data_IF_052488293487
#
_entry.id   IF_052488293487
#
_cell.length_a   1.000
_cell.length_b   1.000
_cell.length_c   1.000
_cell.angle_alpha   90.00
_cell.angle_beta   90.00
_cell.angle_gamma   90.00
#
_symmetry.space_group_name_H-M   'P 1'
#
loop_
_entity.id
_entity.type
_entity.pdbx_description
1 polymer ?
#
# COMPACT_ATOMS: atom_id res chain seq x y z
N UNK A 1 -5.13 -19.53 8.16
CA UNK A 1 -5.68 -18.93 6.94
C UNK A 1 -3.72 -18.64 6.61
N UNK A 2 -3.50 -18.56 5.34
CA UNK A 2 -2.47 -18.58 4.65
C UNK A 2 -1.29 -17.28 5.85
N UNK A 3 -1.82 -16.04 5.65
CA UNK A 3 -1.13 -14.81 6.53
C UNK A 3 -0.94 -14.93 7.78
N UNK A 4 -2.01 -15.57 8.64
CA UNK A 4 -1.64 -16.17 10.01
C UNK A 4 -0.59 -17.18 10.39
N UNK A 5 -0.63 -18.26 9.40
CA UNK A 5 0.53 -19.10 9.06
C UNK A 5 1.95 -18.08 9.39
N UNK A 6 2.07 -17.35 8.33
CA UNK A 6 2.95 -16.61 8.27
C UNK A 6 3.83 -15.58 9.33
N UNK A 7 2.66 -15.37 10.03
CA UNK A 7 2.85 -14.57 11.44
C UNK A 7 3.23 -15.42 12.62
N UNK A 8 3.11 -16.49 12.74
CA UNK A 8 3.68 -17.35 13.65
C UNK A 8 5.01 -17.53 13.75
N UNK A 9 5.83 -17.97 12.27
CA UNK A 9 7.12 -18.05 11.96
C UNK A 9 8.06 -16.30 11.93
N UNK A 10 7.06 -15.58 11.41
CA UNK A 10 7.61 -13.92 11.28
C UNK A 10 7.21 -13.03 12.10
N UNK A 11 6.55 -13.13 13.19
CA UNK A 11 6.08 -12.83 13.62
C UNK A 11 4.41 -11.31 12.76
N UNK A 12 4.27 -10.33 13.82
CA UNK A 12 2.73 -9.79 13.20
C UNK A 12 3.01 -8.77 12.38
N UNK A 13 2.05 -8.83 11.57
CA UNK A 13 2.16 -8.05 10.16
C UNK A 13 2.27 -6.51 10.91
N UNK A 14 2.98 -5.56 10.31
CA UNK A 14 3.47 -4.42 10.83
C UNK A 14 2.82 -3.37 9.90
N UNK A 15 2.87 -3.86 8.39
CA UNK A 15 2.82 -2.41 7.44
C UNK A 15 1.91 -3.63 6.76
N UNK A 16 1.11 -2.75 6.35
CA UNK A 16 -0.13 -3.16 4.50
C UNK A 16 0.25 -2.13 3.90
N UNK A 17 0.79 -1.89 2.65
CA UNK A 17 1.37 -0.92 1.59
C UNK A 17 0.51 -1.71 0.31
N UNK A 18 -0.49 -0.11 0.24
CA UNK A 18 -1.15 -0.12 -1.28
C UNK A 18 -0.82 0.19 -2.28
N UNK A 19 0.40 -0.22 -3.13
CA UNK A 19 0.53 0.63 -4.06
C UNK A 19 0.52 1.07 -4.98
N UNK A 20 -1.10 0.54 -5.38
CA UNK A 20 -1.54 1.29 -6.78
C UNK A 20 -2.60 1.94 -6.31
N UNK A 21 -3.37 3.09 -7.37
CA UNK A 21 -4.54 3.91 -7.33
C UNK A 21 -4.81 3.60 -8.40
N UNK A 22 -5.13 2.18 -9.19
CA UNK A 22 -5.96 1.35 -9.89
C UNK A 22 -6.75 0.59 -9.00
N UNK A 23 -8.32 0.68 -9.50
CA UNK A 23 -9.83 0.33 -8.38
C UNK A 23 -10.16 -1.07 -8.31
N UNK A 24 -9.24 -2.01 -9.40
CA UNK A 24 -9.43 -3.82 -9.66
C UNK A 24 -8.22 -3.99 -8.86
N UNK A 25 -6.85 -2.84 -8.23
CA UNK A 25 -5.87 -4.03 -7.32
C UNK A 25 -5.98 -3.13 -6.46
N UNK A 26 -7.57 -2.97 -5.47
CA UNK A 26 -7.44 -2.18 -4.23
C UNK A 26 -8.69 -2.89 -3.98
N UNK A 27 -9.82 -3.23 -4.20
CA UNK A 27 -11.36 -3.46 -3.72
C UNK A 27 -10.81 -4.11 -2.58
N UNK A 28 -9.87 -5.33 -1.91
CA UNK A 28 -9.72 -6.06 -0.67
C UNK A 28 -8.86 -5.65 0.29
N UNK A 29 -8.05 -4.12 -0.55
CA UNK A 29 -7.03 -4.05 0.64
C UNK A 29 -7.92 -3.08 1.93
N UNK A 30 -8.85 -2.89 2.03
CA UNK A 30 -9.41 -2.36 3.04
C UNK A 30 -10.12 -3.62 4.18
N UNK A 31 -10.44 -4.53 3.71
CA UNK A 31 -10.74 -5.72 4.20
C UNK A 31 -9.88 -6.44 5.33
N UNK A 32 -8.29 -6.71 3.98
CA UNK A 32 -7.22 -6.81 4.52
C UNK A 32 -7.09 -5.89 5.77
N UNK A 33 -6.99 -4.97 5.89
CA UNK A 33 -6.58 -3.93 7.18
C UNK A 33 -7.07 -3.97 7.98
N UNK A 34 -8.51 -4.03 7.73
CA UNK A 34 -9.66 -4.67 9.15
C UNK A 34 -9.39 -5.89 10.19
N UNK A 35 -8.76 -6.88 9.26
CA UNK A 35 -8.24 -8.23 9.63
C UNK A 35 -6.88 -8.37 10.25
N UNK A 36 -5.91 -7.25 9.92
CA UNK A 36 -5.03 -6.81 10.51
C UNK A 36 -4.90 -5.19 11.73
N UNK A 37 -5.58 -5.52 12.53
CA UNK A 37 -5.54 -3.94 13.53
C UNK A 37 -4.63 -3.31 13.66
N UNK A 38 -3.23 -4.10 14.51
CA UNK A 38 -1.98 -3.36 14.93
C UNK A 38 -1.56 -3.42 13.77
N UNK A 39 -2.06 -3.71 12.66
CA UNK A 39 -0.63 -2.69 11.19
C UNK A 39 -1.19 -0.98 10.67
N UNK A 40 -0.03 -0.83 10.46
CA UNK A 40 -0.12 0.82 9.84
C UNK A 40 -0.40 0.24 8.35
N UNK A 41 -1.60 1.32 7.63
CA UNK A 41 -1.67 0.95 6.78
C UNK A 41 -1.02 2.37 5.54
N UNK A 42 -0.65 1.94 4.43
CA UNK A 42 0.18 2.94 3.70
C UNK A 42 -0.71 2.94 2.30
N UNK A 43 -1.67 4.55 2.02
CA UNK A 43 -1.89 3.84 0.70
C UNK A 43 -1.02 5.13 -0.49
N UNK A 44 -0.93 4.71 -1.94
CA UNK A 44 -0.23 5.42 -2.69
C UNK A 44 -1.19 6.89 -2.62
N UNK A 45 -0.24 7.93 -3.21
CA UNK A 45 -0.91 9.17 -3.18
C UNK A 45 -2.01 8.90 -4.58
N UNK A 46 -3.06 9.36 -4.49
CA UNK A 46 -4.43 9.76 -5.11
C UNK A 46 -5.09 8.66 -5.49
N UNK A 47 -5.37 8.40 -4.36
CA UNK A 47 -6.85 7.24 -3.78
C UNK A 47 -8.16 7.99 -4.63
N UNK A 48 -8.61 7.04 -5.44
CA UNK A 48 -9.91 7.42 -5.90
C UNK A 48 -10.87 6.41 -5.60
N UNK A 49 -12.09 6.47 -5.85
CA UNK A 49 -13.44 5.77 -6.36
C UNK A 49 -14.45 6.11 -7.00
N UNK A 50 -15.09 4.84 -7.79
CA UNK A 50 -16.11 5.46 -8.89
C UNK A 50 -17.07 4.37 -8.32
N UNK A 51 -18.23 5.19 -8.90
CA UNK A 51 -18.39 6.03 -9.74
C UNK A 51 -18.35 7.76 -9.00
N UNK A 52 -18.29 7.63 -7.49
CA UNK A 52 -18.22 8.88 -6.30
C UNK A 52 -16.97 8.54 -6.23
N UNK A 53 -16.37 9.81 -5.99
CA UNK A 53 -14.58 9.60 -5.12
C UNK A 53 -15.08 10.02 -3.68
N UNK A 54 -15.48 8.69 -2.82
CA UNK A 54 -15.66 8.46 -1.42
C UNK A 54 -14.24 8.50 -0.74
N UNK A 55 -14.53 8.96 1.12
CA UNK A 55 -13.67 8.84 1.53
C UNK A 55 -13.24 7.47 1.80
N UNK A 56 -11.40 7.42 2.69
CA UNK A 56 -11.11 6.12 1.71
C UNK A 56 -11.50 5.03 3.14
N UNK A 57 -12.02 5.87 4.31
CA UNK A 57 -12.88 5.15 5.68
C UNK A 57 -14.01 4.32 4.78
N UNK A 58 -14.58 5.03 3.55
CA UNK A 58 -16.15 4.13 3.46
C UNK A 58 -15.58 3.12 2.29
N UNK A 59 -14.24 3.00 2.25
CA UNK A 59 -13.76 1.87 1.47
C UNK A 59 -13.14 0.88 2.16
N UNK A 60 -13.34 0.95 3.45
CA UNK A 60 -13.32 0.15 4.54
C UNK A 60 -11.31 0.29 5.27
N UNK A 61 -10.95 1.51 4.76
CA UNK A 61 -9.76 1.61 5.71
C UNK A 61 -9.55 2.34 6.79
N UNK A 62 -9.19 2.00 7.78
CA UNK A 62 -9.63 2.35 9.21
C UNK A 62 -8.63 3.55 9.62
N UNK A 63 -9.68 4.63 10.34
CA UNK A 63 -8.99 5.47 10.71
C UNK A 63 -8.28 5.73 11.90
N UNK A 64 -7.33 6.73 12.02
CA UNK A 64 -5.87 6.78 12.97
C UNK A 64 -4.94 6.00 12.35
N UNK A 65 -4.92 5.04 11.65
CA UNK A 65 -3.90 4.15 11.78
C UNK A 65 -3.72 3.73 9.51
N UNK A 66 -4.69 4.93 8.86
CA UNK A 66 -4.29 4.99 7.38
C UNK A 66 -3.63 5.89 7.15
N UNK A 67 -2.49 6.00 6.50
CA UNK A 67 -1.76 7.41 5.93
C UNK A 67 -1.27 7.02 4.64
N UNK A 68 -1.11 8.44 4.02
CA UNK A 68 -0.34 8.49 2.92
C UNK A 68 0.79 7.66 2.87
N UNK A 69 1.03 6.97 1.49
CA UNK A 69 2.51 6.69 1.17
C UNK A 69 3.81 7.66 1.59
N UNK A 70 4.88 7.39 2.39
CA UNK A 70 5.79 8.75 2.77
C UNK A 70 6.71 8.86 1.16
N UNK A 71 7.09 10.20 1.17
CA UNK A 71 7.39 11.19 -0.10
C UNK A 71 8.89 10.33 -0.48
N UNK A 72 9.76 10.32 -0.07
CA UNK A 72 10.85 9.61 0.78
C UNK A 72 11.56 8.60 2.07
N UNK A 73 13.13 8.51 1.29
CA UNK A 73 13.11 7.34 2.20
C UNK A 73 13.32 7.99 4.22
N UNK A 74 13.34 9.27 4.15
CA UNK A 74 14.04 10.42 5.41
C UNK A 74 12.62 10.21 6.11
N UNK A 75 11.27 10.07 5.34
CA UNK A 75 9.90 10.52 6.23
C UNK A 75 9.09 9.10 6.06
N UNK A 76 10.09 7.59 5.75
CA UNK A 76 9.64 6.57 5.43
C UNK A 76 9.93 5.65 7.66
N UNK A 77 9.30 5.08 8.02
CA UNK A 77 8.57 4.23 9.15
C UNK A 77 10.37 3.39 9.05
N UNK A 78 11.16 3.72 10.09
CA UNK A 78 12.61 3.17 10.55
C UNK A 78 12.71 1.70 10.00
N UNK A 79 11.72 1.28 10.39
CA UNK A 79 11.77 -0.39 10.24
C UNK A 79 11.69 -0.70 8.35
N UNK A 80 11.15 -0.32 7.61
CA UNK A 80 11.69 0.47 5.89
C UNK A 80 13.09 0.76 5.91
N UNK A 81 13.61 1.32 6.17
CA UNK A 81 14.97 1.75 5.79
C UNK A 81 16.29 1.05 6.06
N UNK A 82 15.82 0.05 6.84
CA UNK A 82 16.55 -1.28 7.39
C UNK A 82 16.72 -2.36 5.89
N UNK A 83 15.96 -2.54 4.93
CA UNK A 83 15.86 -3.73 4.03
C UNK A 83 15.20 -3.45 2.66
N UNK A 84 14.27 -1.79 3.02
CA UNK A 84 13.23 -1.37 1.76
C UNK A 84 13.78 -0.28 1.27
N UNK A 85 14.21 0.28 -0.48
CA UNK A 85 14.15 1.24 -0.82
C UNK A 85 12.18 1.45 -1.30
N UNK A 86 12.07 2.25 -2.03
CA UNK A 86 10.96 2.42 -2.43
C UNK A 86 10.92 3.86 -3.36
N UNK A 87 9.87 3.71 -4.78
CA UNK A 87 9.48 4.91 -5.60
C UNK A 87 8.62 5.20 -5.81
N UNK A 88 7.72 6.36 -5.78
CA UNK A 88 6.41 6.61 -5.94
C UNK A 88 6.37 7.34 -7.48
N UNK A 89 5.38 6.41 -8.34
CA UNK A 89 5.06 7.10 -9.89
C UNK A 89 3.53 7.49 -9.99
N UNK A 90 3.37 9.09 -10.46
CA UNK A 90 2.72 9.36 -10.70
C UNK A 90 1.88 9.90 -8.79
N UNK A 91 0.32 9.77 -9.18
CA UNK A 91 -0.35 9.70 -9.94
C UNK A 91 -0.57 10.23 -11.02
N UNK A 92 -0.85 9.77 -12.17
CA UNK A 92 -1.05 9.91 -14.10
C UNK A 92 -2.65 10.07 -13.94
N UNK A 93 -3.61 11.34 -13.71
CA UNK A 93 -5.06 11.26 -13.71
C UNK A 93 -5.52 11.55 -15.10
N UNK A 94 -6.30 10.60 -15.49
CA UNK A 94 -7.19 10.77 -17.22
C UNK A 94 -8.84 10.84 -17.12
N UNK A 95 -9.39 10.96 -18.21
CA UNK A 95 -10.67 10.71 -18.56
C UNK A 95 -11.21 9.10 -18.28
N UNK A 96 -10.48 8.57 -18.02
CA UNK A 96 -10.86 6.97 -18.31
C UNK A 96 -10.15 6.28 -17.19
N UNK A 97 -9.46 6.69 -16.48
CA UNK A 97 -9.00 6.25 -14.98
C UNK A 97 -7.57 6.58 -14.56
N UNK A 98 -6.91 6.43 -13.44
CA UNK A 98 -5.87 7.09 -12.93
C UNK A 98 -4.68 5.83 -12.65
N UNK A 99 -3.78 6.23 -13.36
CA UNK A 99 -2.40 5.71 -12.78
C UNK A 99 -1.58 5.83 -11.97
N UNK A 100 -1.05 5.28 -10.71
CA UNK A 100 -0.60 5.83 -9.84
C UNK A 100 0.71 4.78 -9.19
N UNK A 101 1.58 4.34 -8.91
CA UNK A 101 2.20 3.16 -8.20
C UNK A 101 3.24 3.81 -7.21
N UNK A 102 3.27 3.05 -6.20
CA UNK A 102 5.16 3.27 -5.37
C UNK A 102 4.90 1.01 -5.21
N UNK A 103 6.17 1.59 -5.61
CA UNK A 103 7.16 0.01 -6.01
C UNK A 103 8.35 0.23 -4.52
N UNK A 104 8.15 -1.35 -4.21
CA UNK A 104 9.34 -1.43 -3.25
C UNK A 104 10.45 -2.26 -3.61
N UNK A 105 11.58 -1.60 -3.52
CA UNK A 105 12.85 -2.71 -3.58
C UNK A 105 13.37 -3.52 -2.50
N UNK A 106 13.47 -4.47 -2.34
CA UNK A 106 14.25 -5.40 -0.95
C UNK A 106 15.44 -5.69 -1.14
N UNK A 107 16.39 -4.89 -1.01
CA UNK A 107 17.85 -5.08 -1.18
C UNK A 107 18.72 -6.23 -0.95
N UNK A 108 18.21 -6.56 0.22
CA UNK A 108 19.22 -8.24 0.32
C UNK A 108 18.25 -9.09 -0.31
N UNK A 109 17.32 -9.59 -0.85
CA UNK A 109 17.24 -10.47 -1.80
C UNK A 109 17.42 -10.35 -3.64
N UNK A 110 17.04 -8.67 -3.35
CA UNK A 110 17.33 -7.56 -5.08
C UNK A 110 16.20 -8.09 -5.40
N UNK A 111 14.91 -8.03 -4.53
CA UNK A 111 13.01 -8.15 -5.27
C UNK A 111 12.45 -7.05 -5.21
N UNK A 112 12.32 -6.76 -6.52
CA UNK A 112 11.23 -6.00 -6.96
C UNK A 112 9.72 -5.95 -7.01
N UNK A 113 9.28 -5.61 -5.52
CA UNK A 113 7.73 -5.40 -5.11
C UNK A 113 6.98 -4.77 -6.07
N UNK A 114 6.26 -5.06 -7.14
CA UNK A 114 5.74 -3.85 -7.77
C UNK A 114 3.81 -4.73 -7.99
N UNK A 115 3.09 -3.40 -8.37
CA UNK A 115 1.37 -4.12 -8.72
C UNK A 115 1.35 -4.29 -10.58
N UNK A 116 1.78 -2.91 -10.70
CA UNK A 116 1.80 -3.20 -12.43
C UNK A 116 2.23 -2.29 -13.17
N UNK A 117 3.35 -1.74 -12.34
CA UNK A 117 4.69 -1.32 -13.30
C UNK A 117 5.31 -2.12 -14.23
N UNK A 118 5.30 -3.04 -14.09
CA UNK A 118 6.35 -4.20 -14.77
C UNK A 118 5.58 -4.52 -16.34
N UNK A 119 6.14 -4.33 -17.57
CA UNK A 119 6.27 -4.21 -19.09
C UNK A 119 7.39 -5.14 -19.43
#
# INVERSE_FOLDING_TARGET
GMLRELEKVHGPVKHIALGSVAIEHKVYAGVLAQKFPKAKVWLQPGQYSFPSNLPDTFLGFPSGRTFAMPRNMDEAPEDWKADLDFRTLGPFISRDGAFGETVFFHRPTKTLLCTDTVV
#
